data_IF_285506133138
#
_entry.id   IF_285506133138
#
_cell.length_a   1.000
_cell.length_b   1.000
_cell.length_c   1.000
_cell.angle_alpha   90.00
_cell.angle_beta   90.00
_cell.angle_gamma   90.00
#
_symmetry.space_group_name_H-M   'P 1'
#
loop_
_entity.id
_entity.type
_entity.pdbx_description
1 polymer ?
#
# COMPACT_ATOMS: atom_id res chain seq x y z
N UNK A 1 -20.16 -12.05 27.44
CA UNK A 1 -19.63 -13.39 26.93
C UNK A 1 -18.14 -12.81 27.13
N UNK A 2 -17.77 -14.22 27.80
CA UNK A 2 -15.95 -14.05 28.08
C UNK A 2 -15.36 -14.21 26.48
N UNK A 3 -14.53 -13.51 26.26
CA UNK A 3 -13.31 -12.79 25.62
C UNK A 3 -12.64 -14.28 25.34
N UNK A 4 -12.79 -14.90 24.30
CA UNK A 4 -12.13 -16.41 24.02
C UNK A 4 -10.83 -16.39 23.98
N UNK A 5 -9.65 -16.60 25.13
CA UNK A 5 -8.03 -16.31 24.42
C UNK A 5 -8.22 -16.84 23.16
N UNK A 6 -7.84 -15.92 22.38
CA UNK A 6 -7.43 -16.15 20.61
C UNK A 6 -5.77 -16.70 20.86
N UNK A 7 -5.40 -17.63 20.29
CA UNK A 7 -4.06 -18.48 20.00
C UNK A 7 -3.47 -17.19 19.73
N UNK A 8 -2.00 -17.36 20.36
CA UNK A 8 -0.93 -15.85 19.30
C UNK A 8 -0.77 -16.78 18.05
N UNK A 9 -0.56 -15.69 17.22
CA UNK A 9 -0.04 -16.14 15.94
C UNK A 9 1.38 -16.35 15.97
N UNK A 10 1.57 -17.60 15.69
CA UNK A 10 2.98 -17.87 15.21
C UNK A 10 4.13 -17.45 14.28
N UNK A 11 5.44 -17.43 14.81
CA UNK A 11 6.10 -16.22 13.92
C UNK A 11 6.43 -16.17 12.97
N UNK A 12 6.21 -15.96 11.20
CA UNK A 12 6.18 -16.58 9.83
C UNK A 12 7.34 -16.73 10.01
N UNK A 13 8.08 -17.52 8.71
CA UNK A 13 9.59 -18.13 8.33
C UNK A 13 10.06 -16.73 8.24
N UNK A 14 11.13 -16.42 8.64
CA UNK A 14 12.11 -15.27 7.74
C UNK A 14 13.17 -15.76 7.08
N UNK A 15 13.01 -15.12 5.58
CA UNK A 15 13.86 -15.67 5.05
C UNK A 15 15.60 -14.49 5.19
N UNK A 16 16.62 -15.14 5.03
CA UNK A 16 18.21 -14.91 5.27
C UNK A 16 17.98 -13.57 4.05
N UNK A 17 19.04 -12.55 4.17
CA UNK A 17 19.63 -11.24 3.62
C UNK A 17 19.60 -11.96 2.13
N UNK A 18 20.84 -13.25 2.00
CA UNK A 18 21.12 -14.06 0.98
C UNK A 18 19.86 -14.89 0.41
N UNK A 19 19.17 -15.30 0.88
CA UNK A 19 17.58 -15.82 0.38
C UNK A 19 17.15 -14.35 -0.10
N UNK A 20 16.60 -13.46 -0.09
CA UNK A 20 15.73 -12.36 -0.61
C UNK A 20 16.47 -11.92 -1.36
N UNK A 21 17.96 -11.82 -2.05
CA UNK A 21 18.60 -11.73 -2.87
C UNK A 21 18.33 -12.61 -3.84
N UNK A 22 18.60 -13.71 -3.70
CA UNK A 22 18.81 -15.03 -4.50
C UNK A 22 16.95 -15.77 -4.67
N UNK A 23 15.77 -15.09 -4.24
CA UNK A 23 14.81 -15.13 -4.63
C UNK A 23 14.15 -14.32 -4.99
N UNK A 24 13.97 -14.66 -6.25
CA UNK A 24 12.93 -13.44 -7.07
C UNK A 24 11.02 -14.28 -6.45
N UNK A 25 10.92 -13.48 -5.32
CA UNK A 25 9.10 -13.60 -4.76
C UNK A 25 9.22 -12.47 -5.27
N UNK A 26 9.66 -11.37 -6.27
CA UNK A 26 8.82 -10.39 -6.59
C UNK A 26 8.11 -10.36 -7.53
N UNK A 27 8.26 -11.08 -8.39
CA UNK A 27 7.46 -10.76 -10.02
C UNK A 27 6.51 -12.63 -10.24
N UNK A 28 5.68 -12.82 -8.90
CA UNK A 28 4.57 -13.64 -9.34
C UNK A 28 3.92 -13.17 -10.10
N UNK A 29 3.90 -13.60 -11.58
CA UNK A 29 2.79 -13.36 -12.27
C UNK A 29 1.30 -13.71 -12.06
N UNK A 30 1.26 -14.14 -10.62
CA UNK A 30 -0.12 -15.12 -9.99
C UNK A 30 -0.89 -14.04 -9.57
N UNK A 31 -0.08 -12.52 -8.85
CA UNK A 31 -0.62 -11.72 -8.87
C UNK A 31 -2.49 -11.15 -8.97
N UNK A 32 -3.22 -12.02 -8.37
CA UNK A 32 -4.80 -11.37 -8.59
C UNK A 32 -5.24 -10.56 -7.54
N UNK A 33 -5.74 -9.22 -8.35
CA UNK A 33 -6.14 -8.18 -7.71
C UNK A 33 -7.66 -8.92 -6.79
N UNK A 34 -7.55 -8.63 -5.43
CA UNK A 34 -9.04 -9.21 -4.80
C UNK A 34 -10.01 -8.47 -6.30
N UNK A 35 -10.62 -9.66 -5.47
CA UNK A 35 -12.39 -9.29 -6.22
C UNK A 35 -13.19 -8.18 -5.83
N UNK A 36 -12.90 -6.82 -6.48
CA UNK A 36 -14.11 -5.61 -5.80
C UNK A 36 -15.26 -5.85 -6.12
N UNK A 37 -16.42 -5.62 -5.60
CA UNK A 37 -17.56 -5.47 -5.87
C UNK A 37 -18.04 -4.68 -6.62
N UNK A 38 -18.93 -4.39 -7.28
CA UNK A 38 -19.34 -3.79 -8.50
C UNK A 38 -19.23 -2.20 -7.94
N UNK A 39 -19.85 -1.91 -6.60
CA UNK A 39 -20.17 -0.57 -5.90
C UNK A 39 -18.74 -0.37 -5.48
N UNK A 40 -17.70 -0.99 -4.94
CA UNK A 40 -16.53 -0.69 -4.59
C UNK A 40 -15.65 0.30 -6.62
N UNK A 41 -15.60 -1.07 -7.62
CA UNK A 41 -15.56 -0.39 -8.28
C UNK A 41 -15.76 1.03 -9.34
N UNK A 42 -17.23 0.83 -9.08
CA UNK A 42 -18.06 2.41 -8.99
C UNK A 42 -17.41 3.43 -7.85
N UNK A 43 -16.99 3.22 -6.89
CA UNK A 43 -16.66 4.06 -6.06
C UNK A 43 -15.09 4.95 -7.10
N UNK A 44 -14.39 3.48 -6.69
CA UNK A 44 -13.02 3.65 -7.85
C UNK A 44 -12.53 4.88 -8.83
N UNK A 45 -13.54 4.01 -9.81
CA UNK A 45 -13.72 5.04 -11.04
C UNK A 45 -14.41 6.52 -10.81
N UNK A 46 -15.16 6.65 -9.83
CA UNK A 46 -15.38 8.14 -9.72
C UNK A 46 -14.46 8.93 -8.87
N UNK A 47 -13.74 7.66 -8.09
CA UNK A 47 -12.26 8.32 -7.15
C UNK A 47 -11.39 9.05 -8.29
N UNK A 48 -11.20 8.48 -9.68
CA UNK A 48 -9.97 8.40 -10.50
C UNK A 48 -10.18 9.51 -11.99
N UNK A 49 -11.64 9.49 -11.86
CA UNK A 49 -12.24 10.77 -12.28
C UNK A 49 -11.36 12.36 -11.91
N UNK A 50 -10.50 12.85 -11.71
CA UNK A 50 -10.17 13.61 -12.90
C UNK A 50 -8.69 13.67 -12.79
N UNK A 51 -8.25 13.30 -14.15
CA UNK A 51 -6.51 13.48 -14.95
C UNK A 51 -6.61 14.67 -15.91
N UNK A 52 -7.90 15.31 -16.18
CA UNK A 52 -8.20 16.40 -17.24
C UNK A 52 -8.64 17.42 -16.67
N UNK A 53 -9.03 17.13 -15.36
CA UNK A 53 -8.90 19.13 -14.93
C UNK A 53 -7.52 19.37 -14.49
N UNK A 54 -6.83 19.11 -14.93
CA UNK A 54 -5.49 20.10 -15.40
C UNK A 54 -5.50 20.95 -16.26
N UNK A 55 -6.83 21.95 -15.18
CA UNK A 55 -6.73 23.79 -15.52
C UNK A 55 -5.38 24.15 -14.24
N UNK A 56 -3.82 23.53 -14.79
CA UNK A 56 -2.80 24.53 -14.47
C UNK A 56 -2.26 24.22 -13.21
N UNK A 57 -2.48 24.04 -12.01
CA UNK A 57 -1.76 23.64 -10.73
C UNK A 57 -1.42 22.13 -10.97
N UNK A 58 -0.20 21.97 -11.05
CA UNK A 58 0.62 20.46 -10.55
C UNK A 58 -0.09 20.64 -9.07
N UNK A 59 -0.96 19.46 -8.57
CA UNK A 59 -1.11 19.59 -6.76
C UNK A 59 -0.24 19.67 -6.49
N UNK A 60 0.13 20.41 -5.61
CA UNK A 60 1.54 20.93 -4.15
C UNK A 60 1.38 19.48 -3.61
N UNK A 61 2.72 18.81 -3.35
CA UNK A 61 2.53 18.04 -2.76
C UNK A 61 1.92 18.33 -0.96
N UNK A 62 1.06 17.64 -0.70
CA UNK A 62 0.79 17.97 0.61
C UNK A 62 2.17 18.18 1.59
N UNK A 63 2.20 19.42 2.08
CA UNK A 63 2.67 20.06 2.96
C UNK A 63 3.38 18.99 4.19
N UNK A 64 4.05 18.59 4.89
CA UNK A 64 4.23 17.58 5.43
C UNK A 64 3.87 18.12 7.29
N UNK A 65 3.11 17.16 7.86
CA UNK A 65 2.97 17.81 9.08
C UNK A 65 3.93 18.46 10.14
N UNK A 66 3.70 19.88 10.93
CA UNK A 66 4.55 20.25 11.52
C UNK A 66 5.74 19.39 12.69
N UNK A 67 6.54 19.41 12.08
CA UNK A 67 7.68 18.27 12.98
C UNK A 67 8.20 16.74 12.39
N UNK A 68 7.59 16.53 10.54
CA UNK A 68 8.31 15.75 9.93
C UNK A 68 8.96 15.70 9.08
N UNK A 69 9.66 16.83 9.42
CA UNK A 69 10.96 17.47 8.06
C UNK A 69 11.97 16.28 7.97
N UNK A 70 12.07 15.80 6.94
CA UNK A 70 13.31 15.18 6.74
C UNK A 70 14.55 15.44 6.51
N UNK A 71 15.52 14.92 7.88
CA UNK A 71 17.15 15.50 7.68
C UNK A 71 17.29 15.97 6.02
N UNK A 72 18.02 16.47 6.19
CA UNK A 72 18.46 17.09 4.79
C UNK A 72 19.39 15.93 4.01
N UNK A 73 19.27 15.57 2.84
CA UNK A 73 20.35 14.82 1.97
C UNK A 73 21.24 15.42 1.84
N UNK A 74 23.00 14.67 2.42
CA UNK A 74 24.09 15.29 2.54
C UNK A 74 24.37 16.34 1.67
#
# INVERSE_FOLDING_TARGET
MPHGKRAAIPAAPRKTLLQWIESDDGDTTDFTSPACSTHVQALHARLLLDPEDHSSEATEPLQPPPGLSLPPLG
#
